data_IF_970605353980
#
_entry.id   IF_970605353980
#
_cell.length_a   1.000
_cell.length_b   1.000
_cell.length_c   1.000
_cell.angle_alpha   90.00
_cell.angle_beta   90.00
_cell.angle_gamma   90.00
#
_symmetry.space_group_name_H-M   'P 1'
#
loop_
_entity.id
_entity.type
_entity.pdbx_description
1 polymer ?
#
# COMPACT_ATOMS: atom_id res chain seq x y z
N UNK A 1 -19.65 -4.86 44.18
CA UNK A 1 -18.87 -5.18 43.42
C UNK A 1 -18.68 -4.01 42.37
N UNK A 2 -17.99 -2.77 42.37
CA UNK A 2 -18.22 -1.95 41.37
C UNK A 2 -18.14 -2.54 40.29
N UNK A 3 -19.69 -2.40 39.36
CA UNK A 3 -19.46 -2.40 38.13
C UNK A 3 -18.18 -2.38 37.15
N UNK A 4 -17.61 -3.10 36.06
CA UNK A 4 -16.35 -2.75 35.12
C UNK A 4 -16.85 -3.14 33.54
N UNK A 5 -16.79 -2.12 33.38
CA UNK A 5 -16.86 -2.05 31.30
C UNK A 5 -15.78 -2.62 30.44
N UNK A 6 -15.75 -3.29 30.08
CA UNK A 6 -14.75 -4.04 29.44
C UNK A 6 -15.33 -3.09 27.88
N UNK A 7 -14.34 -2.42 27.26
CA UNK A 7 -14.15 -1.48 26.08
C UNK A 7 -13.61 -2.42 24.80
N UNK A 8 -13.58 -2.71 23.51
CA UNK A 8 -13.30 -3.64 22.63
C UNK A 8 -12.64 -2.68 21.47
N UNK A 9 -11.09 -2.38 21.47
CA UNK A 9 -10.64 -2.01 20.48
C UNK A 9 -10.72 -2.14 18.99
N UNK A 10 -10.52 -1.58 18.07
CA UNK A 10 -9.89 -1.76 16.79
C UNK A 10 -9.59 -0.91 16.02
N UNK A 11 -8.50 -1.28 14.72
CA UNK A 11 -7.90 0.09 13.74
C UNK A 11 -8.93 -0.24 13.11
N UNK A 12 -9.19 0.89 12.07
CA UNK A 12 -9.87 1.31 10.86
C UNK A 12 -8.51 1.74 9.90
N UNK A 13 -8.37 1.14 9.26
CA UNK A 13 -7.65 1.09 7.97
C UNK A 13 -8.34 1.78 6.99
N UNK A 14 -8.06 3.39 6.54
CA UNK A 14 -8.92 4.21 5.81
C UNK A 14 -8.16 3.66 4.37
N UNK A 15 -8.89 3.14 3.07
CA UNK A 15 -8.57 2.98 1.92
C UNK A 15 -9.53 4.22 1.31
N UNK A 16 -9.23 5.37 0.93
CA UNK A 16 -9.61 6.46 -0.01
C UNK A 16 -10.41 6.07 -1.36
N UNK A 17 -9.59 4.95 -1.75
CA UNK A 17 -10.04 5.08 -3.43
C UNK A 17 -10.79 3.82 -3.53
N UNK A 18 -10.69 3.25 -2.50
CA UNK A 18 -12.49 2.17 -2.22
C UNK A 18 -13.25 2.23 -1.49
N UNK A 19 -13.56 3.55 -1.03
CA UNK A 19 -14.28 4.14 0.06
C UNK A 19 -14.43 3.14 1.22
N UNK A 20 -13.13 2.58 1.63
CA UNK A 20 -13.40 1.49 2.85
C UNK A 20 -12.74 1.61 3.79
N UNK A 21 -13.04 1.37 4.85
CA UNK A 21 -12.53 1.16 6.45
C UNK A 21 -12.63 -0.09 6.74
N UNK A 22 -11.51 -0.80 6.77
CA UNK A 22 -10.88 -1.99 7.11
C UNK A 22 -10.49 -2.03 8.29
N UNK A 23 -12.16 -3.14 9.40
CA UNK A 23 -11.42 -2.77 10.98
C UNK A 23 -10.83 -4.22 11.10
N UNK A 24 -10.05 -4.02 11.86
CA UNK A 24 -8.69 -4.93 12.40
C UNK A 24 -9.11 -4.88 14.19
N UNK A 25 -9.39 -6.10 14.69
CA UNK A 25 -9.28 -6.27 16.31
C UNK A 25 -8.03 -6.04 16.75
N UNK A 26 -7.77 -5.26 17.82
CA UNK A 26 -6.65 -4.69 18.94
C UNK A 26 -6.24 -5.12 20.21
N UNK A 27 -7.45 -5.51 20.79
CA UNK A 27 -7.43 -5.87 22.11
C UNK A 27 -8.94 -5.59 22.80
N UNK A 28 -8.75 -5.16 24.36
CA UNK A 28 -9.89 -4.46 24.79
C UNK A 28 -9.15 -4.08 26.08
N UNK A 29 -9.91 -3.39 27.03
CA UNK A 29 -9.42 -2.82 28.43
C UNK A 29 -10.62 -2.83 29.51
N UNK A 30 -10.66 -2.73 30.44
CA UNK A 30 -11.68 -2.64 31.31
C UNK A 30 -10.97 -2.03 32.48
N UNK A 31 -12.47 -0.99 32.77
CA UNK A 31 -12.68 0.35 33.27
C UNK A 31 -13.72 -0.02 34.46
N UNK A 32 -13.57 0.63 35.70
CA UNK A 32 -14.24 0.27 36.83
C UNK A 32 -15.71 1.55 35.82
N UNK A 33 -16.97 1.29 35.67
CA UNK A 33 -18.52 1.67 35.42
C UNK A 33 -18.25 3.90 36.12
N UNK A 34 -17.44 3.95 37.30
CA UNK A 34 -17.79 4.85 37.73
C UNK A 34 -16.43 6.08 37.48
N UNK A 35 -15.18 5.30 37.16
CA UNK A 35 -14.26 6.02 36.38
C UNK A 35 -14.37 6.10 34.92
N UNK A 36 -15.28 5.87 34.26
CA UNK A 36 -15.62 6.07 32.70
C UNK A 36 -16.31 7.07 32.46
N UNK A 37 -15.05 8.43 31.99
CA UNK A 37 -15.31 9.14 31.08
C UNK A 37 -15.29 8.99 29.35
N UNK A 38 -16.91 9.64 29.16
CA UNK A 38 -16.50 8.92 27.74
C UNK A 38 -15.45 10.09 26.91
N UNK A 39 -15.34 11.54 27.72
CA UNK A 39 -14.71 12.21 26.91
C UNK A 39 -13.20 12.35 26.86
N UNK A 40 -12.97 11.63 27.96
CA UNK A 40 -11.52 11.37 28.40
C UNK A 40 -11.09 10.14 26.91
N UNK A 41 -12.08 8.95 27.17
CA UNK A 41 -11.56 8.49 26.12
C UNK A 41 -11.84 8.76 24.29
N UNK A 42 -12.29 9.33 24.20
CA UNK A 42 -12.93 10.00 22.83
C UNK A 42 -11.13 10.78 22.87
N UNK A 43 -11.08 11.92 23.37
CA UNK A 43 -9.71 12.69 23.35
C UNK A 43 -7.93 11.89 23.38
N UNK A 44 -8.10 10.77 24.09
CA UNK A 44 -7.22 9.73 23.74
C UNK A 44 -6.76 9.30 22.70
N UNK A 45 -8.46 8.53 22.28
CA UNK A 45 -8.38 7.88 20.99
C UNK A 45 -7.72 8.94 19.76
N UNK A 46 -8.45 10.37 19.92
CA UNK A 46 -8.28 11.65 18.76
C UNK A 46 -6.24 11.63 19.05
N UNK A 47 -5.47 11.62 19.51
CA UNK A 47 -4.73 12.04 20.06
C UNK A 47 -3.78 10.48 19.19
N UNK A 48 -4.16 9.29 18.50
CA UNK A 48 -3.42 8.98 17.86
C UNK A 48 -3.24 7.30 17.69
N UNK A 49 -2.97 6.46 16.87
CA UNK A 49 -3.10 5.22 17.61
C UNK A 49 -1.53 4.85 18.18
N UNK A 50 -0.36 5.98 18.06
CA UNK A 50 0.37 5.70 18.60
C UNK A 50 0.95 6.02 19.94
N UNK A 51 0.09 7.17 20.62
CA UNK A 51 -0.34 7.17 22.03
C UNK A 51 -1.00 6.52 22.40
N UNK A 52 -2.01 6.09 21.68
CA UNK A 52 -2.99 5.31 22.21
C UNK A 52 -2.90 3.49 22.93
N UNK A 53 -1.97 3.07 22.21
CA UNK A 53 -1.95 2.03 21.50
C UNK A 53 -0.32 1.08 21.53
N UNK A 54 -0.13 0.04 22.42
CA UNK A 54 1.58 -0.43 22.45
C UNK A 54 1.90 -0.58 20.92
N UNK A 55 3.45 -0.41 21.20
CA UNK A 55 3.97 -0.49 19.49
C UNK A 55 3.84 -1.71 18.95
N UNK A 56 3.27 -3.11 19.69
CA UNK A 56 3.80 -4.30 19.36
C UNK A 56 2.17 -4.69 18.64
N UNK A 57 0.97 -3.81 18.81
CA UNK A 57 0.08 -3.99 18.17
C UNK A 57 -0.64 -3.55 17.55
N UNK A 58 -0.02 -2.22 17.26
CA UNK A 58 0.50 -1.54 16.01
C UNK A 58 1.10 -2.36 14.96
N UNK A 59 2.29 -2.45 15.18
CA UNK A 59 2.74 -3.42 14.47
C UNK A 59 2.46 -4.67 13.75
N UNK A 60 1.81 -5.60 14.93
CA UNK A 60 1.15 -7.21 14.28
C UNK A 60 -0.01 -6.32 13.13
N UNK A 61 -0.93 -5.74 13.93
CA UNK A 61 -2.42 -5.16 12.88
C UNK A 61 -1.72 -4.51 11.71
N UNK A 62 -0.64 -3.93 11.35
CA UNK A 62 0.08 -3.44 10.38
C UNK A 62 0.55 -4.68 9.32
N UNK A 63 0.88 -5.56 9.75
CA UNK A 63 1.49 -7.15 9.62
C UNK A 63 0.15 -7.63 8.52
N UNK A 64 -0.83 -7.84 9.54
CA UNK A 64 -1.98 -8.18 8.79
C UNK A 64 -2.43 -7.73 7.81
N UNK A 65 -2.97 -6.48 7.41
CA UNK A 65 -2.92 -5.29 6.60
C UNK A 65 -2.50 -5.13 5.61
N UNK A 66 -1.13 -5.20 5.75
CA UNK A 66 -0.23 -4.93 4.43
C UNK A 66 -0.91 -5.88 3.25
N UNK A 67 -1.05 -7.31 3.13
CA UNK A 67 -1.46 -7.59 1.93
C UNK A 67 -2.58 -7.18 1.25
N UNK A 68 -3.51 -6.40 2.10
CA UNK A 68 -4.47 -5.91 1.13
C UNK A 68 -4.00 -4.51 0.29
N UNK A 69 -2.69 -3.83 0.85
CA UNK A 69 -1.94 -2.88 -0.27
C UNK A 69 -1.88 -3.11 -1.26
N UNK A 70 -1.85 -4.57 -1.78
CA UNK A 70 -1.67 -5.09 -2.78
C UNK A 70 -2.55 -4.62 -3.94
N UNK A 71 -4.10 -4.67 -2.90
CA UNK A 71 -5.40 -4.54 -4.10
C UNK A 71 -6.29 -3.36 -3.80
N UNK A 72 -5.82 -2.74 -3.07
CA UNK A 72 -6.64 -1.93 -1.70
C UNK A 72 -5.78 -0.19 -1.97
N UNK A 73 -4.56 -0.44 -2.83
CA UNK A 73 -3.46 0.64 -2.52
C UNK A 73 -3.14 1.12 -0.96
N UNK A 74 -2.43 1.43 -0.15
CA UNK A 74 -1.85 2.17 0.58
C UNK A 74 -2.72 2.86 1.33
N UNK A 75 -3.29 2.52 3.03
CA UNK A 75 -4.17 2.90 3.71
C UNK A 75 -3.66 5.01 3.77
N UNK A 76 -4.96 5.64 4.01
CA UNK A 76 -4.45 6.83 4.16
C UNK A 76 -4.23 7.28 5.35
N UNK A 77 -4.44 6.46 6.22
CA UNK A 77 -4.92 6.71 7.72
C UNK A 77 -5.16 5.54 8.60
N UNK A 78 -4.76 5.65 9.92
CA UNK A 78 -5.22 4.53 10.59
C UNK A 78 -6.09 4.99 11.77
N UNK A 79 -7.28 4.83 12.33
CA UNK A 79 -8.10 5.88 13.09
C UNK A 79 -8.35 4.69 13.97
N UNK A 80 -7.91 4.83 15.37
CA UNK A 80 -8.50 3.69 16.69
C UNK A 80 -10.00 3.98 16.44
N UNK A 81 -10.88 3.05 17.11
CA UNK A 81 -12.55 3.06 17.10
C UNK A 81 -12.58 1.53 18.64
N UNK A 82 -13.15 2.62 19.46
CA UNK A 82 -14.35 1.38 20.32
C UNK A 82 -15.64 1.06 19.53
N UNK A 83 -15.49 -0.45 19.47
CA UNK A 83 -16.15 -1.20 18.51
C UNK A 83 -17.37 -1.94 19.67
N UNK A 84 -17.06 -1.86 20.37
CA UNK A 84 -18.56 -2.85 21.54
C UNK A 84 -17.75 -2.30 23.61
N UNK A 85 -19.08 -1.81 23.72
CA UNK A 85 -18.64 -1.81 25.09
C UNK A 85 -19.58 -3.52 26.19
N UNK A 86 -19.06 -3.68 27.08
CA UNK A 86 -20.04 -4.75 27.57
C UNK A 86 -19.57 -4.49 29.28
N UNK A 87 -20.39 -5.12 29.74
CA UNK A 87 -20.24 -5.49 31.23
C UNK A 87 -19.39 -6.72 30.88
N UNK A 88 -18.27 -6.44 31.88
CA UNK A 88 -16.74 -7.42 32.09
C UNK A 88 -16.95 -8.44 32.51
N UNK A 89 -17.95 -8.34 33.59
CA UNK A 89 -18.34 -10.01 34.45
C UNK A 89 -19.21 -10.71 34.08
N UNK A 90 -20.29 -10.33 32.75
CA UNK A 90 -21.65 -10.92 32.39
C UNK A 90 -21.09 -11.23 30.76
N UNK A 91 -20.30 -10.20 30.53
CA UNK A 91 -20.34 -9.89 28.73
C UNK A 91 -21.14 -9.82 28.28
N UNK A 92 -22.77 -8.78 28.90
CA UNK A 92 -23.18 -8.37 28.21
C UNK A 92 -23.57 -7.43 27.45
N UNK A 93 -23.18 -7.01 26.30
CA UNK A 93 -23.18 -5.78 25.34
C UNK A 93 -24.04 -4.66 25.67
N UNK A 94 -23.51 -4.00 25.79
CA UNK A 94 -24.27 -2.04 26.29
C UNK A 94 -24.21 -1.34 25.21
N UNK A 95 -25.47 -1.62 23.93
CA UNK A 95 -25.35 -1.02 22.98
C UNK A 95 -25.65 0.23 22.98
N UNK A 96 -26.64 1.04 24.04
CA UNK A 96 -26.49 2.41 23.79
C UNK A 96 -25.14 3.37 24.28
N UNK A 97 -24.27 2.65 25.17
CA UNK A 97 -23.05 3.24 25.11
C UNK A 97 -22.06 3.01 23.88
N UNK A 98 -22.15 2.12 23.07
CA UNK A 98 -21.38 2.54 22.05
C UNK A 98 -22.18 3.20 21.03
N UNK A 99 -22.94 3.54 20.88
CA UNK A 99 -24.29 4.75 20.36
C UNK A 99 -24.18 6.05 21.00
N UNK A 100 -24.28 5.93 22.13
CA UNK A 100 -22.97 7.59 22.92
C UNK A 100 -21.83 8.13 22.07
N UNK A 101 -21.00 7.46 22.77
CA UNK A 101 -19.66 7.01 22.06
C UNK A 101 -19.23 7.47 20.02
N UNK A 102 -19.97 6.55 19.55
CA UNK A 102 -19.68 7.06 18.03
C UNK A 102 -20.54 8.16 18.15
N UNK A 103 -21.35 9.04 18.67
CA UNK A 103 -22.08 10.25 18.79
C UNK A 103 -21.42 11.24 18.88
N UNK A 104 -20.75 11.25 20.09
CA UNK A 104 -19.47 11.58 20.85
C UNK A 104 -17.89 11.91 19.56
N UNK A 105 -17.97 10.88 19.24
CA UNK A 105 -16.71 10.59 18.28
C UNK A 105 -16.75 11.22 17.36
N UNK A 106 -17.87 10.90 16.26
CA UNK A 106 -18.18 11.50 15.26
C UNK A 106 -17.83 10.78 14.01
N UNK A 107 -16.38 10.27 13.81
CA UNK A 107 -15.53 9.85 12.79
C UNK A 107 -16.11 8.49 12.24
N UNK A 108 -16.88 7.71 12.54
CA UNK A 108 -17.30 6.67 11.95
C UNK A 108 -18.72 7.10 11.35
N UNK A 109 -19.59 8.07 12.02
CA UNK A 109 -20.39 9.01 11.27
C UNK A 109 -20.04 9.28 9.87
N UNK A 110 -19.19 10.79 10.03
CA UNK A 110 -18.63 11.79 9.07
C UNK A 110 -18.25 10.50 7.86
N UNK A 111 -17.35 9.50 7.81
CA UNK A 111 -16.77 8.58 6.51
C UNK A 111 -17.98 7.72 6.14
N UNK A 112 -19.02 7.15 7.13
CA UNK A 112 -20.54 6.39 6.34
C UNK A 112 -21.08 7.84 5.65
N UNK A 113 -21.09 9.05 5.72
CA UNK A 113 -21.44 10.23 5.18
C UNK A 113 -21.16 10.85 4.43
N UNK A 114 -19.69 9.93 3.62
CA UNK A 114 -18.62 10.55 2.91
C UNK A 114 -18.89 9.41 1.67
N UNK A 115 -19.52 8.10 1.98
CA UNK A 115 -19.64 7.07 1.31
C UNK A 115 -18.68 5.96 1.21
N UNK A 116 -17.95 6.01 2.54
CA UNK A 116 -17.47 5.14 3.34
C UNK A 116 -17.90 3.57 3.19
N UNK A 117 -17.88 2.33 3.24
CA UNK A 117 -18.20 1.29 4.23
C UNK A 117 -17.28 0.95 4.90
N UNK A 118 -17.88 0.60 6.17
CA UNK A 118 -16.81 -0.24 7.24
C UNK A 118 -17.01 -1.72 7.53
N UNK A 119 -15.94 -2.61 6.88
CA UNK A 119 -15.83 -4.19 7.29
C UNK A 119 -14.89 -4.48 8.05
N UNK A 120 -15.23 -5.56 8.61
CA UNK A 120 -14.07 -6.49 9.39
C UNK A 120 -13.09 -6.58 8.20
N UNK A 121 -11.41 -6.85 8.60
CA UNK A 121 -10.88 -7.71 7.78
C UNK A 121 -11.11 -8.78 6.82
N UNK A 122 -11.50 -9.91 8.22
CA UNK A 122 -11.91 -11.16 7.26
C UNK A 122 -12.76 -10.82 6.04
N UNK A 123 -14.23 -10.28 6.29
CA UNK A 123 -15.38 -9.64 5.41
C UNK A 123 -14.46 -9.37 4.00
N UNK A 124 -13.41 -8.57 3.93
CA UNK A 124 -12.43 -7.64 2.78
C UNK A 124 -11.50 -8.59 2.69
N UNK A 125 -10.75 -9.60 3.23
CA UNK A 125 -10.13 -10.85 2.61
C UNK A 125 -10.98 -11.21 1.93
N UNK A 126 -12.19 -12.15 2.08
CA UNK A 126 -12.92 -12.99 1.51
C UNK A 126 -13.33 -12.29 0.07
N UNK A 127 -13.79 -10.75 0.36
CA UNK A 127 -14.37 -10.40 -0.83
C UNK A 127 -13.75 -9.71 -1.47
N UNK A 128 -12.26 -9.12 -1.32
CA UNK A 128 -11.02 -8.46 -2.04
C UNK A 128 -11.40 -7.66 -3.23
N UNK A 129 -12.06 -8.47 -4.11
CA UNK A 129 -12.39 -8.05 -5.91
C UNK A 129 -13.77 -7.04 -5.43
N UNK A 130 -14.56 -7.05 -4.27
CA UNK A 130 -15.41 -6.00 -4.82
C UNK A 130 -14.85 -4.82 -4.11
N UNK A 131 -13.72 -4.71 -3.94
CA UNK A 131 -13.56 -3.19 -3.20
C UNK A 131 -11.91 -2.51 -3.93
N UNK A 132 -11.40 -3.53 -5.00
CA UNK A 132 -10.63 -3.25 -5.88
C UNK A 132 -11.26 -1.54 -6.20
N UNK A 133 -10.07 -0.78 -6.14
CA UNK A 133 -10.39 0.52 -7.05
C UNK A 133 -10.73 0.32 -8.52
N UNK A 134 -11.43 0.99 -8.93
CA UNK A 134 -11.48 1.50 -10.63
C UNK A 134 -11.31 2.23 -10.78
N UNK A 135 -10.19 2.62 -11.65
CA UNK A 135 -9.86 3.84 -12.03
C UNK A 135 -8.85 3.71 -13.14
N UNK A 136 -9.05 5.10 -13.87
CA UNK A 136 -8.80 5.33 -15.19
C UNK A 136 -6.48 5.33 -15.05
N UNK A 137 -6.08 4.24 -14.97
CA UNK A 137 -4.58 4.32 -14.90
C UNK A 137 -3.85 5.21 -16.11
N UNK A 138 -4.42 5.26 -16.65
CA UNK A 138 -3.63 6.30 -17.78
C UNK A 138 -3.57 7.99 -17.64
N UNK A 139 -3.41 8.57 -16.30
CA UNK A 139 -3.18 9.36 -15.42
C UNK A 139 -1.71 9.18 -14.79
N UNK A 140 -1.82 8.14 -14.74
CA UNK A 140 -0.62 7.58 -14.06
C UNK A 140 0.67 7.53 -14.96
N UNK A 141 0.49 7.94 -16.03
CA UNK A 141 1.90 7.89 -17.52
C UNK A 141 2.51 8.77 -16.97
N UNK A 142 3.82 8.46 -16.94
CA UNK A 142 5.25 9.22 -16.67
C UNK A 142 5.14 9.64 -17.96
N UNK A 143 5.17 8.78 -19.03
CA UNK A 143 6.00 9.09 -20.34
C UNK A 143 4.66 8.57 -21.34
N UNK A 144 4.02 8.85 -22.36
CA UNK A 144 3.23 8.31 -23.35
C UNK A 144 3.93 8.63 -25.06
N UNK A 145 3.92 7.61 -25.76
CA UNK A 145 4.96 8.22 -26.99
C UNK A 145 4.25 6.78 -27.87
N UNK A 146 4.81 7.30 -29.16
CA UNK A 146 4.96 6.31 -30.29
C UNK A 146 6.42 5.47 -30.30
N UNK A 147 6.17 3.83 -30.65
CA UNK A 147 6.88 3.43 -29.62
C UNK A 147 8.56 3.27 -30.96
N UNK A 148 7.89 3.94 -32.17
CA UNK A 148 9.41 4.57 -33.51
C UNK A 148 10.23 5.78 -33.19
N UNK A 149 9.33 6.81 -31.45
CA UNK A 149 10.20 7.37 -31.09
C UNK A 149 10.87 7.30 -30.32
N UNK A 150 10.78 6.23 -29.18
CA UNK A 150 11.76 5.69 -28.59
C UNK A 150 12.56 4.72 -28.70
N UNK A 151 13.96 5.02 -27.89
CA UNK A 151 15.00 3.67 -27.95
C UNK A 151 15.32 2.71 -26.81
N UNK A 152 14.23 1.86 -27.26
CA UNK A 152 13.94 1.00 -26.42
C UNK A 152 15.14 -0.18 -25.92
N UNK A 153 15.48 -0.08 -27.45
CA UNK A 153 17.35 -0.89 -26.81
C UNK A 153 18.17 0.09 -25.78
N UNK A 154 18.16 1.09 -26.68
CA UNK A 154 19.75 1.72 -26.02
C UNK A 154 19.01 1.91 -23.99
N UNK A 155 17.90 2.30 -24.21
CA UNK A 155 17.16 2.18 -22.43
C UNK A 155 17.22 0.87 -21.73
N UNK A 156 16.66 0.11 -22.51
CA UNK A 156 16.94 -1.65 -21.40
C UNK A 156 19.01 -1.88 -21.26
N UNK A 157 19.56 -1.90 -22.39
CA UNK A 157 21.07 -1.70 -22.13
C UNK A 157 21.91 -0.90 -21.22
N UNK A 158 20.91 0.53 -21.05
CA UNK A 158 21.69 1.73 -20.34
C UNK A 158 21.47 1.22 -19.12
N UNK A 159 20.21 0.68 -18.67
CA UNK A 159 19.66 -0.29 -17.12
C UNK A 159 20.62 -0.94 -16.72
N UNK A 160 21.07 -2.26 -17.51
CA UNK A 160 21.34 -3.13 -17.45
C UNK A 160 23.30 -2.86 -16.91
N UNK A 161 23.75 -1.89 -17.80
CA UNK A 161 24.77 -1.35 -17.53
C UNK A 161 24.86 -0.85 -16.04
N UNK A 162 24.28 -0.01 -15.92
CA UNK A 162 24.16 0.57 -14.86
C UNK A 162 24.00 -0.04 -13.24
N UNK A 163 22.99 -1.09 -13.52
CA UNK A 163 22.69 -1.97 -12.43
C UNK A 163 23.29 -3.80 -12.16
N UNK A 164 24.29 -3.53 -13.06
CA UNK A 164 25.36 -4.47 -13.25
C UNK A 164 25.63 -5.10 -11.92
N UNK A 165 25.84 -4.22 -10.63
CA UNK A 165 26.44 -4.72 -9.67
C UNK A 165 24.99 -5.10 -8.74
N UNK A 166 24.05 -4.89 -9.21
CA UNK A 166 23.14 -5.03 -7.74
C UNK A 166 21.95 -6.30 -8.53
N UNK A 167 21.37 -6.20 -9.85
CA UNK A 167 20.79 -7.11 -10.83
C UNK A 167 21.73 -7.99 -11.37
N UNK A 168 21.08 -8.97 -11.47
CA UNK A 168 21.53 -9.93 -12.42
C UNK A 168 21.08 -9.50 -14.24
N UNK A 169 21.44 -9.10 -14.91
CA UNK A 169 21.12 -8.72 -16.48
C UNK A 169 20.33 -9.16 -17.27
N UNK A 170 20.32 -10.72 -16.63
CA UNK A 170 19.12 -11.74 -17.41
C UNK A 170 17.37 -11.40 -16.97
N UNK A 171 17.52 -10.64 -15.64
CA UNK A 171 16.39 -10.26 -15.14
C UNK A 171 15.91 -8.87 -15.74
N UNK A 172 16.27 -8.47 -16.65
CA UNK A 172 16.02 -7.14 -17.26
C UNK A 172 15.75 -7.03 -19.04
N UNK A 173 14.49 -6.76 -19.38
CA UNK A 173 13.44 -7.16 -18.83
C UNK A 173 12.48 -7.97 -18.27
N UNK A 174 11.94 -8.02 -17.51
CA UNK A 174 11.19 -8.68 -16.87
C UNK A 174 9.92 -9.12 -17.76
N UNK A 175 9.26 -10.02 -18.45
CA UNK A 175 8.00 -9.89 -19.09
C UNK A 175 6.97 -10.30 -18.08
N UNK A 176 6.06 -9.74 -18.59
CA UNK A 176 4.47 -9.22 -17.88
C UNK A 176 3.55 -9.70 -18.54
N UNK A 177 2.14 -10.00 -18.10
CA UNK A 177 0.94 -10.17 -18.33
C UNK A 177 -0.22 -9.47 -17.14
N UNK A 178 -1.02 -8.41 -17.84
CA UNK A 178 -2.18 -8.29 -17.20
C UNK A 178 -2.81 -9.10 -15.91
N UNK A 179 -2.55 -8.70 -14.84
CA UNK A 179 -3.28 -9.61 -14.03
C UNK A 179 -5.48 -9.41 -14.27
N UNK A 180 -5.96 -10.35 -14.51
CA UNK A 180 -7.59 -10.31 -14.52
C UNK A 180 -8.14 -9.91 -13.41
N UNK A 181 -7.80 -9.72 -12.51
CA UNK A 181 -8.40 -8.92 -10.97
C UNK A 181 -8.34 -7.40 -11.37
N UNK A 182 -7.40 -6.91 -11.37
CA UNK A 182 -6.92 -4.93 -11.57
C UNK A 182 -6.18 -4.94 -12.27
N UNK A 183 -6.46 -3.85 -13.37
CA UNK A 183 -5.67 -3.26 -14.25
C UNK A 183 -4.31 -2.54 -13.18
N UNK A 184 -3.71 -2.65 -12.08
CA UNK A 184 -2.81 -2.41 -11.39
C UNK A 184 -1.48 -3.54 -11.31
N UNK A 185 -1.77 -4.71 -11.26
CA UNK A 185 -1.45 -5.37 -11.11
C UNK A 185 -0.47 -6.13 -12.32
N UNK A 186 0.79 -6.82 -12.98
CA UNK A 186 0.75 -8.12 -13.88
C UNK A 186 1.81 -8.60 -12.89
N UNK A 187 1.38 -9.96 -13.56
CA UNK A 187 2.34 -10.99 -12.94
C UNK A 187 3.72 -11.60 -14.04
N UNK A 188 4.65 -11.77 -13.81
CA UNK A 188 5.47 -12.05 -14.82
C UNK A 188 5.11 -13.73 -15.44
N UNK A 189 5.38 -13.80 -16.53
CA UNK A 189 4.93 -14.47 -18.21
C UNK A 189 6.47 -15.02 -18.23
N UNK A 190 6.26 -16.64 -18.97
CA UNK A 190 7.45 -16.79 -19.49
C UNK A 190 7.34 -16.72 -20.91
N UNK A 191 5.94 -16.46 -21.26
CA UNK A 191 5.37 -16.03 -22.68
C UNK A 191 6.58 -15.18 -23.65
N UNK A 192 7.05 -15.89 -24.52
CA UNK A 192 7.80 -14.75 -25.58
C UNK A 192 6.81 -13.27 -25.59
N UNK A 193 5.78 -13.54 -25.96
CA UNK A 193 4.37 -12.59 -26.54
C UNK A 193 3.94 -11.80 -25.66
N UNK A 194 4.56 -10.95 -24.86
CA UNK A 194 3.78 -10.34 -24.21
C UNK A 194 3.98 -8.45 -24.55
N UNK A 195 2.80 -7.94 -24.34
CA UNK A 195 2.69 -6.58 -24.54
C UNK A 195 3.20 -5.74 -23.64
N UNK A 196 3.76 -6.31 -21.86
CA UNK A 196 4.15 -5.37 -20.85
C UNK A 196 5.27 -6.22 -20.44
N UNK A 197 6.21 -5.17 -19.98
CA UNK A 197 7.39 -5.52 -19.37
C UNK A 197 7.80 -4.62 -18.34
N UNK A 198 8.50 -5.38 -16.87
CA UNK A 198 8.79 -4.30 -16.29
C UNK A 198 10.53 -4.22 -16.05
N UNK A 199 10.75 -3.35 -15.91
CA UNK A 199 11.94 -2.65 -16.24
C UNK A 199 12.61 -1.94 -15.17
N UNK A 200 13.37 -2.39 -14.34
CA UNK A 200 14.05 -1.76 -12.98
C UNK A 200 14.38 -0.75 -13.02
N UNK A 201 14.45 0.41 -12.44
CA UNK A 201 15.00 1.24 -11.95
C UNK A 201 16.11 1.40 -10.69
N UNK A 202 15.45 1.06 -9.81
CA UNK A 202 16.16 1.44 -8.77
C UNK A 202 16.12 0.15 -7.79
N UNK A 203 17.04 -0.37 -6.73
CA UNK A 203 16.95 -1.45 -5.85
C UNK A 203 17.89 -1.17 -4.74
N UNK A 204 17.55 -1.71 -3.88
CA UNK A 204 18.45 -1.99 -2.38
C UNK A 204 19.98 -2.62 -3.00
N UNK A 205 20.70 -2.06 -2.57
CA UNK A 205 22.40 -2.79 -2.74
C UNK A 205 22.82 -4.04 -1.58
N UNK A 206 22.76 -5.28 -1.41
CA UNK A 206 21.93 -6.37 -0.40
C UNK A 206 22.95 -6.33 0.26
N UNK A 207 24.64 -6.16 -0.26
CA UNK A 207 25.86 -6.60 0.20
C UNK A 207 26.83 -5.97 1.65
N UNK A 208 26.01 -4.64 1.98
CA UNK A 208 26.55 -3.48 2.89
C UNK A 208 26.18 -2.26 2.52
N UNK A 209 25.08 -1.76 2.92
CA UNK A 209 24.38 -0.79 3.00
C UNK A 209 24.77 -0.16 2.64
N UNK A 210 24.92 0.69 1.49
CA UNK A 210 25.03 1.94 0.84
C UNK A 210 23.91 2.61 -0.13
N UNK A 211 22.49 2.48 0.45
CA UNK A 211 21.48 3.03 -0.11
C UNK A 211 20.80 1.84 -1.27
N UNK A 212 19.96 3.09 -2.16
CA UNK A 212 19.15 2.93 -3.13
C UNK A 212 20.28 2.68 -4.63
N UNK A 213 20.77 1.93 -5.22
CA UNK A 213 21.15 1.94 -6.59
C UNK A 213 19.98 2.17 -7.76
N UNK A 214 20.11 3.16 -8.09
CA UNK A 214 19.22 4.19 -9.20
C UNK A 214 19.89 3.42 -10.48
N UNK A 215 18.99 3.52 -11.47
CA UNK A 215 19.78 3.34 -12.96
C UNK A 215 20.29 4.41 -13.83
N UNK A 216 19.80 5.15 -13.16
CA UNK A 216 20.91 6.97 -13.76
C UNK A 216 22.38 7.10 -13.17
N UNK A 217 22.54 5.91 -12.12
CA UNK A 217 23.66 5.79 -10.82
C UNK A 217 23.74 6.97 -10.17
N UNK A 218 22.39 7.52 -9.57
CA UNK A 218 22.21 7.77 -7.89
C UNK A 218 22.38 6.69 -7.46
N UNK A 219 22.98 7.26 -5.97
CA UNK A 219 22.66 6.34 -5.18
C UNK A 219 22.40 7.24 -3.99
N UNK A 220 20.94 6.69 -3.19
CA UNK A 220 19.93 7.37 -2.20
C UNK A 220 20.61 6.65 -1.05
N UNK A 221 20.89 7.49 0.03
CA UNK A 221 21.64 6.55 0.96
C UNK A 221 20.33 7.20 2.43
N UNK A 222 20.05 8.35 2.19
CA UNK A 222 18.94 8.70 3.21
C UNK A 222 17.56 7.73 3.06
N UNK A 223 17.43 7.09 3.97
CA UNK A 223 16.12 6.09 3.71
C UNK A 223 14.63 6.79 4.77
N UNK A 224 15.02 8.11 5.37
CA UNK A 224 14.20 8.87 6.06
C UNK A 224 13.53 9.51 4.65
N UNK A 225 13.50 9.80 3.47
CA UNK A 225 12.99 10.28 2.27
C UNK A 225 11.85 10.04 1.99
N UNK A 226 11.04 11.10 1.15
CA UNK A 226 9.60 10.97 0.70
C UNK A 226 9.78 9.79 -0.13
N UNK A 227 9.40 8.36 -0.33
CA UNK A 227 9.26 7.53 -1.63
C UNK A 227 7.73 7.45 -2.18
N UNK A 228 6.60 8.28 -1.42
CA UNK A 228 5.77 7.69 -1.76
C UNK A 228 5.05 6.58 -1.30
N UNK A 229 4.11 5.99 -2.15
CA UNK A 229 4.02 4.44 -2.08
C UNK A 229 5.00 3.18 -2.99
N UNK A 230 5.68 3.82 -2.85
CA UNK A 230 7.04 2.58 -3.41
C UNK A 230 7.32 2.29 -1.84
N UNK A 231 7.55 0.84 -2.10
CA UNK A 231 8.55 0.07 -0.83
C UNK A 231 9.86 -0.68 -2.03
N UNK A 232 10.90 -0.61 -0.99
CA UNK A 232 12.29 -1.26 -1.85
C UNK A 232 12.57 -1.73 -0.41
N UNK A 233 13.06 -3.49 -0.80
CA UNK A 233 14.00 -4.28 -0.18
C UNK A 233 14.54 -5.47 -0.77
N UNK A 234 15.27 -6.44 -0.63
CA UNK A 234 15.38 -7.15 -1.04
C UNK A 234 14.94 -8.13 -2.03
N UNK A 235 13.60 -8.23 -1.55
CA UNK A 235 12.84 -8.82 -2.63
C UNK A 235 12.16 -7.55 -3.15
N UNK A 236 11.85 -6.30 -3.26
CA UNK A 236 11.33 -5.37 -3.63
C UNK A 236 11.91 -4.54 -4.47
N UNK A 237 11.54 -4.54 -5.72
CA UNK A 237 12.41 -3.11 -6.72
C UNK A 237 11.48 -2.31 -7.12
N UNK A 238 12.06 -0.79 -7.24
CA UNK A 238 10.87 0.26 -8.10
C UNK A 238 11.86 0.22 -9.34
N UNK A 239 10.69 0.37 -10.13
CA UNK A 239 10.80 0.29 -11.88
C UNK A 239 9.83 1.14 -12.49
N UNK A 240 9.93 0.56 -14.09
CA UNK A 240 8.66 1.50 -14.61
C UNK A 240 7.95 -0.10 -15.39
N UNK A 241 6.80 -0.15 -15.05
CA UNK A 241 5.65 -0.72 -16.08
C UNK A 241 5.52 -0.32 -17.42
N UNK A 242 5.61 -1.15 -18.31
CA UNK A 242 5.84 -0.60 -19.63
C UNK A 242 4.91 -1.13 -20.40
N UNK A 243 3.65 -0.58 -20.71
CA UNK A 243 3.15 -1.20 -21.83
C UNK A 243 3.28 -0.83 -23.73
N UNK A 244 2.79 -1.52 -24.18
CA UNK A 244 3.28 -1.41 -26.08
C UNK A 244 2.10 -1.64 -26.25
N UNK A 245 1.14 -0.86 -26.48
CA UNK A 245 -0.94 -1.13 -27.61
C UNK A 245 -0.59 -0.21 -28.26
N UNK A 246 -0.89 -0.75 -29.70
CA UNK A 246 -1.15 -0.58 -30.85
C UNK A 246 0.14 0.47 -31.49
N UNK A 247 1.64 -0.03 -30.80
CA UNK A 247 2.60 0.94 -31.41
C UNK A 247 2.87 2.23 -30.55
N UNK A 248 1.73 2.34 -29.35
CA UNK A 248 2.25 2.95 -28.39
C UNK A 248 2.50 2.83 -27.28
N UNK A 249 3.64 3.67 -26.28
CA UNK A 249 4.40 2.78 -25.40
C UNK A 249 3.92 3.98 -24.16
N UNK A 250 3.70 3.25 -23.42
CA UNK A 250 3.42 4.02 -22.28
C UNK A 250 4.11 3.48 -20.89
N UNK A 251 4.52 4.53 -19.80
CA UNK A 251 5.61 3.96 -18.95
C UNK A 251 4.96 4.50 -17.80
N UNK A 252 4.58 3.54 -16.71
CA UNK A 252 4.23 3.56 -15.22
C UNK A 252 5.04 3.32 -14.16
N UNK A 253 5.17 4.15 -13.30
CA UNK A 253 5.86 3.46 -12.05
C UNK A 253 5.07 2.48 -11.27
N UNK A 254 5.70 1.59 -10.74
CA UNK A 254 5.39 0.31 -9.97
C UNK A 254 6.45 -0.55 -9.12
N UNK A 255 5.74 -0.55 -7.89
CA UNK A 255 6.81 -1.52 -6.76
C UNK A 255 6.91 -3.33 -7.99
N UNK A 256 8.44 -4.07 -7.86
CA UNK A 256 8.08 -5.20 -8.09
C UNK A 256 8.23 -6.06 -7.29
N UNK A 257 7.44 -7.23 -6.44
CA UNK A 257 8.06 -7.82 -5.69
C UNK A 257 8.79 -9.44 -6.63
N UNK A 258 9.58 -10.23 -6.06
CA UNK A 258 10.28 -10.76 -6.94
C UNK A 258 10.20 -11.89 -5.94
N UNK A 259 9.53 -12.28 -4.84
CA UNK A 259 9.42 -13.48 -3.84
C UNK A 259 7.81 -13.19 -2.97
N UNK A 260 7.09 -13.33 -3.91
CA UNK A 260 5.76 -13.54 -3.14
C UNK A 260 5.32 -15.20 -2.63
N UNK A 261 4.99 -15.24 -1.07
CA UNK A 261 4.21 -16.33 -0.37
C UNK A 261 4.02 -17.65 -1.64
N UNK A 262 3.55 -17.24 -2.42
CA UNK A 262 3.28 -18.49 -3.41
C UNK A 262 4.03 -18.83 -4.53
N UNK A 263 5.17 -17.77 -4.38
CA UNK A 263 6.11 -17.86 -5.35
C UNK A 263 6.12 -17.22 -6.85
N UNK A 264 4.73 -16.67 -7.47
CA UNK A 264 4.86 -15.45 -8.32
C UNK A 264 5.86 -14.25 -7.78
N UNK A 265 6.04 -13.64 -9.50
CA UNK A 265 6.55 -12.51 -9.02
C UNK A 265 5.74 -11.65 -9.74
N UNK A 266 5.39 -10.24 -8.97
CA UNK A 266 4.69 -9.03 -9.06
C UNK A 266 4.62 -7.89 -9.46
N UNK A 267 4.35 -6.87 -10.88
CA UNK A 267 4.70 -5.57 -10.23
C UNK A 267 3.34 -5.29 -10.04
N UNK A 268 3.03 -4.16 -9.63
CA UNK A 268 1.91 -3.41 -8.68
C UNK A 268 2.26 -1.98 -9.29
N UNK A 269 1.54 -1.24 -10.03
CA UNK A 269 1.34 0.21 -10.10
C UNK A 269 0.81 1.09 -9.10
N UNK A 270 1.79 2.17 -8.79
CA UNK A 270 1.64 2.97 -7.61
C UNK A 270 1.44 4.29 -7.86
N UNK A 271 0.70 5.35 -7.04
CA UNK A 271 0.22 6.43 -7.50
C UNK A 271 1.24 7.83 -7.29
N UNK A 272 2.04 7.67 -6.11
CA UNK A 272 2.53 8.58 -5.60
C UNK A 272 4.08 8.05 -5.27
N UNK A 273 5.89 8.22 -5.94
CA UNK A 273 6.32 7.47 -6.09
C UNK A 273 7.57 9.01 -5.27
N UNK A 274 7.20 9.91 -4.65
CA UNK A 274 8.05 11.04 -4.23
C UNK A 274 8.83 11.25 -5.13
N UNK A 275 10.24 11.29 -4.44
CA UNK A 275 11.87 11.74 -5.21
C UNK A 275 12.08 10.93 -6.65
N UNK A 276 11.37 9.89 -6.58
CA UNK A 276 11.80 8.62 -7.61
C UNK A 276 10.89 9.31 -8.69
N UNK A 277 9.94 9.71 -8.69
CA UNK A 277 9.02 10.22 -9.86
C UNK A 277 9.67 11.34 -10.80
N UNK A 278 10.49 12.00 -10.47
CA UNK A 278 11.61 13.11 -11.35
C UNK A 278 12.54 12.36 -11.95
N UNK A 279 13.08 11.77 -10.93
CA UNK A 279 14.61 11.21 -11.66
C UNK A 279 14.21 9.99 -12.46
N UNK A 280 13.14 9.60 -12.57
CA UNK A 280 12.73 8.44 -13.74
C UNK A 280 12.05 9.14 -14.86
N UNK A 281 11.76 9.94 -14.48
CA UNK A 281 11.10 10.93 -15.76
C UNK A 281 12.01 11.63 -16.89
N UNK A 282 13.19 12.07 -15.83
CA UNK A 282 14.34 12.25 -16.11
C UNK A 282 14.86 10.92 -17.16
N UNK A 283 15.24 10.33 -16.52
CA UNK A 283 15.95 9.08 -17.36
C UNK A 283 15.15 8.71 -18.43
N UNK A 284 13.99 8.21 -18.05
CA UNK A 284 13.10 7.71 -19.52
C UNK A 284 13.26 8.87 -20.97
N UNK A 285 13.48 10.16 -20.28
CA UNK A 285 13.46 10.86 -21.35
C UNK A 285 14.85 11.29 -22.05
N UNK A 286 15.74 10.66 -21.30
CA UNK A 286 16.98 10.56 -22.29
C UNK A 286 17.03 9.67 -23.70
N UNK A 287 16.39 8.64 -23.84
CA UNK A 287 15.57 7.56 -24.77
C UNK A 287 15.30 8.20 -25.62
N UNK A 288 14.49 9.26 -25.69
CA UNK A 288 13.80 9.93 -27.32
C UNK A 288 14.23 10.12 -28.12
N UNK A 289 14.02 9.66 -29.71
CA UNK A 289 14.63 9.88 -30.71
C UNK A 289 13.79 11.29 -31.20
#
# INVERSE_FOLDING_TARGET
MNKQLELDYSFGYVFDKSKLIVMYPVGSNIINEDEYEMEVEVAFLEDGIEKAFEESDIKEANEIIKPLEMFLMKPSKVIPFVTNIKDASTKEELPKLIEEFDKEYKIKESFIKKGYEVKDVYHVFENVVNYIPKENLDTLNILKIESDKFDMESFIKTTKKNLDEAIDESLIPIKMIKSSLTDRLFIKSDDKDTSAKYIVFATDMSSYSQGILCANKKIIDDLDIDMGDLDISKSIDIGYLVEDVDGILTFKIANFNSHTENNNQVAQIVDYSGIFKTMMIEFVNEFLK
#
